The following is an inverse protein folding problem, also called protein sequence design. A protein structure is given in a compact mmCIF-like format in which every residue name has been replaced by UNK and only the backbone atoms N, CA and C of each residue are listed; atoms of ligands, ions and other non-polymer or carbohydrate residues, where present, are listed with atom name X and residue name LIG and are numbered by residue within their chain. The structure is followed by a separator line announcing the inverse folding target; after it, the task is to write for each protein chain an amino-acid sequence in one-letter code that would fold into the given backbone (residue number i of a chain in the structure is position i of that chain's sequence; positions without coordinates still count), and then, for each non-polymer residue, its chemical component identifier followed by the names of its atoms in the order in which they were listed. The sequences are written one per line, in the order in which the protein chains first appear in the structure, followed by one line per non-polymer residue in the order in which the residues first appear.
data_IF_732738443077
#
_entry.id   IF_732738443077
#
_cell.length_a   1.000
_cell.length_b   1.000
_cell.length_c   1.000
_cell.angle_alpha   90.00
_cell.angle_beta   90.00
_cell.angle_gamma   90.00
#
_symmetry.space_group_name_H-M   'P 1'
#
loop_
_entity.id
_entity.type
_entity.pdbx_description
1 polymer ?
#
# COMPACT_ATOMS: atom_id res chain seq x y z
N UNK A 1 -5.98 6.41 -18.18
CA UNK A 1 -5.74 5.30 -16.95
C UNK A 1 -7.01 5.84 -15.93
N UNK A 2 -8.15 4.97 -16.04
CA UNK A 2 -9.63 5.12 -15.65
C UNK A 2 -9.29 5.26 -13.91
N UNK A 3 -8.56 5.61 -13.09
CA UNK A 3 -8.11 5.68 -11.86
C UNK A 3 -9.59 4.99 -11.05
N UNK A 4 -10.98 6.07 -11.01
CA UNK A 4 -12.17 5.99 -10.42
C UNK A 4 -12.22 3.97 -10.74
N UNK A 5 -12.06 3.27 -12.21
CA UNK A 5 -12.67 1.83 -12.06
C UNK A 5 -11.28 1.10 -11.76
N UNK A 6 -10.68 1.49 -11.54
CA UNK A 6 -9.57 1.18 -11.22
C UNK A 6 -9.57 0.38 -9.64
N UNK A 7 -9.77 1.61 -9.07
CA UNK A 7 -9.98 1.44 -7.73
C UNK A 7 -11.26 1.02 -7.86
N UNK A 8 -12.62 1.01 -7.96
CA UNK A 8 -13.41 0.61 -8.07
C UNK A 8 -13.46 -1.35 -8.13
N UNK A 9 -12.70 -1.71 -9.13
CA UNK A 9 -12.44 -3.07 -9.47
C UNK A 9 -11.70 -3.72 -8.52
N UNK A 10 -10.66 -3.03 -7.71
CA UNK A 10 -9.86 -3.32 -6.81
C UNK A 10 -10.67 -3.25 -5.71
N UNK A 11 -11.65 -2.79 -4.87
CA UNK A 11 -12.31 -2.90 -3.63
C UNK A 11 -13.12 -4.14 -4.13
N UNK A 12 -13.48 -4.32 -5.22
CA UNK A 12 -14.61 -5.03 -5.48
C UNK A 12 -14.19 -6.58 -5.74
N UNK A 13 -13.13 -7.11 -5.95
CA UNK A 13 -11.98 -8.18 -5.97
C UNK A 13 -11.52 -8.42 -4.53
N UNK A 14 -11.54 -7.46 -4.12
CA UNK A 14 -10.37 -7.45 -2.15
C UNK A 14 -11.87 -7.37 -1.64
N UNK A 15 -13.17 -7.33 -1.69
CA UNK A 15 -14.24 -7.24 -1.00
C UNK A 15 -14.05 -6.29 0.36
N UNK A 16 -13.49 -5.24 0.10
CA UNK A 16 -13.09 -4.17 1.24
C UNK A 16 -12.11 -3.18 0.88
N UNK A 17 -12.50 -1.69 1.78
CA UNK A 17 -11.82 -0.54 1.11
C UNK A 17 -10.77 -0.24 2.08
N UNK A 18 -10.84 -0.91 3.31
CA UNK A 18 -9.49 -0.54 4.10
C UNK A 18 -8.37 -1.25 3.58
N UNK A 19 -7.60 -0.21 3.37
CA UNK A 19 -6.20 -0.59 2.63
C UNK A 19 -5.41 -1.52 2.56
N UNK A 20 -5.29 -2.10 4.48
CA UNK A 20 -4.53 -2.85 4.60
C UNK A 20 -4.66 -3.95 4.73
N UNK A 21 -6.22 -4.48 4.19
CA UNK A 21 -6.67 -5.48 4.47
C UNK A 21 -6.50 -5.86 2.32
N UNK A 22 -6.80 -5.05 1.74
CA UNK A 22 -6.38 -4.87 0.30
C UNK A 22 -4.77 -5.37 -0.12
N UNK A 23 -3.82 -4.58 0.98
CA UNK A 23 -2.24 -4.85 0.79
C UNK A 23 -2.57 -6.34 1.20
N UNK A 24 -3.05 -7.78 2.17
CA UNK A 24 -2.82 -8.49 2.45
C UNK A 24 -3.52 -9.43 1.76
N UNK A 25 -4.31 -9.00 0.90
CA UNK A 25 -5.12 -10.03 -0.15
C UNK A 25 -4.27 -9.96 -1.10
N UNK A 26 -3.86 -8.83 -1.82
CA UNK A 26 -3.10 -8.91 -2.76
C UNK A 26 -1.64 -9.56 -2.56
N UNK A 27 -1.05 -10.42 -1.62
CA UNK A 27 0.41 -10.83 -1.61
C UNK A 27 0.70 -9.60 -1.09
N UNK A 28 0.59 -8.41 -0.82
CA UNK A 28 1.69 -7.33 -0.25
C UNK A 28 1.55 -7.36 0.54
N UNK A 29 2.95 -7.52 1.56
CA UNK A 29 3.71 -7.03 2.60
C UNK A 29 4.00 -5.81 3.16
N UNK A 30 2.90 -5.22 4.59
CA UNK A 30 3.33 -3.65 4.92
C UNK A 30 4.58 -3.79 6.11
N UNK A 31 5.90 -3.30 5.42
CA UNK A 31 6.95 -2.88 6.71
C UNK A 31 7.20 -1.35 7.11
N UNK A 32 7.02 -1.30 8.57
CA UNK A 32 8.07 -0.24 8.88
C UNK A 32 8.95 -0.26 9.01
N UNK A 33 9.78 0.87 8.59
CA UNK A 33 11.56 1.12 8.66
C UNK A 33 11.68 2.30 8.55
N UNK A 34 12.58 2.85 9.45
CA UNK A 34 13.50 4.19 9.00
C UNK A 34 14.01 4.29 7.67
N UNK A 35 13.40 5.39 6.65
CA UNK A 35 13.58 5.81 5.51
C UNK A 35 14.27 6.89 5.16
N UNK A 36 14.63 7.80 6.66
CA UNK A 36 15.07 9.10 6.25
C UNK A 36 14.24 10.30 5.60
N UNK A 37 14.11 10.63 4.54
CA UNK A 37 13.11 11.50 4.17
C UNK A 37 12.11 10.81 2.88
N UNK A 38 12.30 9.72 2.52
CA UNK A 38 11.24 8.97 1.96
C UNK A 38 10.16 8.32 3.05
N UNK A 39 8.79 8.79 2.05
CA UNK A 39 7.85 8.29 3.34
C UNK A 39 7.72 7.01 3.05
N UNK A 40 7.56 6.73 1.78
CA UNK A 40 7.30 5.08 1.67
C UNK A 40 7.91 4.27 0.45
N UNK A 41 7.45 2.85 -0.28
CA UNK A 41 7.91 2.88 -1.55
C UNK A 41 7.35 1.24 -1.82
N UNK A 42 6.95 1.21 -3.21
CA UNK A 42 6.27 -0.36 -3.78
C UNK A 42 7.80 -1.03 -4.01
N UNK A 43 7.97 -2.21 -3.51
CA UNK A 43 9.27 -3.36 -4.26
C UNK A 43 8.28 -4.66 -4.70
N UNK A 44 8.49 -5.56 -5.64
CA UNK A 44 8.31 -6.75 -6.38
C UNK A 44 9.71 -7.34 -6.65
N UNK A 45 10.55 -7.76 -5.70
CA UNK A 45 11.69 -8.43 -5.85
C UNK A 45 11.46 -9.67 -5.67
N UNK A 46 12.14 -10.86 -7.11
CA UNK A 46 12.03 -12.04 -6.73
C UNK A 46 10.28 -12.32 -6.11
N UNK A 47 9.26 -11.75 -6.88
CA UNK A 47 7.87 -12.43 -6.05
C UNK A 47 7.39 -12.29 -5.01
N UNK A 48 8.26 -11.80 -4.08
CA UNK A 48 7.80 -10.66 -3.13
C UNK A 48 7.12 -9.57 -3.02
N UNK A 49 6.11 -9.20 -3.22
CA UNK A 49 5.37 -7.89 -3.03
C UNK A 49 5.83 -7.34 -1.78
N UNK A 50 6.23 -6.06 -1.38
CA UNK A 50 6.35 -5.37 -0.20
C UNK A 50 5.91 -3.98 -0.20
N UNK A 51 5.44 -3.04 0.53
CA UNK A 51 5.21 -1.48 0.58
C UNK A 51 6.38 -1.32 1.92
N UNK A 52 7.04 -0.25 1.65
CA UNK A 52 7.98 -0.19 2.63
C UNK A 52 7.65 1.53 3.07
N UNK A 53 7.60 1.38 4.56
CA UNK A 53 6.61 2.91 5.13
C UNK A 53 7.61 3.56 6.29
N UNK A 54 7.62 4.62 6.04
CA UNK A 54 8.82 5.10 6.94
C UNK A 54 7.36 5.47 8.32
N UNK A 55 8.79 4.55 9.77
CA UNK A 55 7.96 4.41 10.96
C UNK A 55 7.69 6.01 11.93
N UNK A 56 8.35 7.07 11.19
CA UNK A 56 7.82 8.29 11.49
C UNK A 56 6.86 9.10 11.07
N UNK A 57 5.72 8.00 10.11
CA UNK A 57 4.68 8.63 9.74
C UNK A 57 3.12 8.40 10.84
N UNK A 58 2.38 9.52 10.48
CA UNK A 58 1.07 9.01 11.56
C UNK A 58 0.63 8.09 10.87
N UNK A 59 -0.49 7.63 11.47
CA UNK A 59 -2.16 6.47 11.21
C UNK A 59 -2.92 7.12 9.72
N UNK A 60 -2.74 8.59 10.05
CA UNK A 60 -3.74 8.93 8.89
C UNK A 60 -2.25 9.21 7.35
N UNK A 61 -0.89 9.60 7.75
CA UNK A 61 -0.23 9.30 6.37
C UNK A 61 0.38 8.54 5.94
N UNK A 62 0.43 7.61 6.73
CA UNK A 62 0.01 5.86 6.82
C UNK A 62 -0.79 5.25 5.36
N UNK A 63 -2.04 5.49 5.61
CA UNK A 63 -2.91 5.09 5.12
C UNK A 63 -2.84 5.98 3.45
N UNK A 64 -2.27 7.70 3.22
CA UNK A 64 -2.22 8.07 2.29
C UNK A 64 -0.95 7.29 1.32
N UNK A 65 -0.14 7.36 2.06
CA UNK A 65 1.38 6.72 1.69
C UNK A 65 0.76 5.47 1.21
N UNK A 66 0.32 4.37 2.07
CA UNK A 66 -0.08 3.24 1.29
C UNK A 66 -1.29 3.29 0.07
N UNK A 67 -2.04 3.90 -0.19
CA UNK A 67 -2.86 4.31 -1.01
C UNK A 67 -2.38 4.60 -2.60
N UNK A 68 -1.22 5.60 -2.37
CA UNK A 68 -0.35 5.88 -3.65
C UNK A 68 0.69 5.19 -3.87
N UNK A 69 1.00 4.08 -3.20
CA UNK A 69 2.36 2.90 -3.34
C UNK A 69 1.29 1.99 -4.19
N UNK A 70 -0.34 1.42 -4.34
CA UNK A 70 -0.84 0.32 -4.57
C UNK A 70 -1.56 0.66 -5.84
#
# INVERSE_FOLDING_TARGET
MNIRLRVKNLIERCGTRNIFKICKKLNIEVVFMELGNIKGFYNSAVGNKFIAINDKLTEWEIKIVLAHEL
#
